data_IF_087690216593
#
_entry.id   IF_087690216593
#
_cell.length_a   1.000
_cell.length_b   1.000
_cell.length_c   1.000
_cell.angle_alpha   90.00
_cell.angle_beta   90.00
_cell.angle_gamma   90.00
#
_symmetry.space_group_name_H-M   'P 1'
#
loop_
_entity.id
_entity.type
_entity.pdbx_description
1 polymer ?
#
# COMPACT_ATOMS: atom_id res chain seq x y z
N UNK A 1 36.99 -93.42 11.53
CA UNK A 1 36.81 -93.21 10.24
C UNK A 1 36.38 -92.09 10.05
N UNK A 2 36.16 -90.80 9.59
CA UNK A 2 37.05 -90.22 8.69
C UNK A 2 35.58 -89.18 8.15
N UNK A 3 36.34 -87.75 8.44
CA UNK A 3 35.68 -86.66 7.52
C UNK A 3 34.38 -86.17 7.87
N UNK A 4 34.28 -84.66 7.94
CA UNK A 4 33.27 -83.60 7.22
C UNK A 4 33.56 -82.84 7.76
N UNK A 5 34.15 -82.01 8.42
CA UNK A 5 34.50 -80.50 6.82
C UNK A 5 33.42 -79.40 7.79
N UNK A 6 33.35 -78.50 8.04
CA UNK A 6 32.96 -76.99 7.86
C UNK A 6 31.85 -76.62 7.18
N UNK A 7 30.89 -75.90 7.89
CA UNK A 7 30.63 -74.39 8.04
C UNK A 7 29.42 -73.68 8.40
N UNK A 8 29.67 -73.24 9.54
CA UNK A 8 28.85 -72.25 10.23
C UNK A 8 29.16 -70.98 9.78
N UNK A 9 27.93 -70.68 8.43
CA UNK A 9 27.90 -69.11 8.29
C UNK A 9 26.19 -68.57 9.08
N UNK A 10 26.99 -67.87 10.49
CA UNK A 10 26.24 -67.06 11.01
C UNK A 10 25.70 -65.75 9.74
N UNK A 11 24.78 -65.93 8.91
CA UNK A 11 24.47 -64.72 8.35
C UNK A 11 24.01 -63.63 9.26
N UNK A 12 24.74 -62.97 9.67
CA UNK A 12 25.02 -61.56 10.34
C UNK A 12 24.21 -60.68 9.11
N UNK A 13 22.85 -60.55 9.84
CA UNK A 13 21.76 -59.43 9.14
C UNK A 13 22.56 -58.03 9.66
N UNK A 14 23.35 -57.65 9.16
CA UNK A 14 23.58 -56.08 9.11
C UNK A 14 22.67 -55.46 8.31
N UNK A 15 21.21 -55.17 9.27
CA UNK A 15 20.30 -54.25 8.62
C UNK A 15 21.11 -52.60 8.33
N UNK A 16 21.73 -52.35 7.47
CA UNK A 16 22.31 -51.06 7.46
C UNK A 16 20.80 -50.44 7.28
N UNK A 17 20.21 -49.62 8.39
CA UNK A 17 19.76 -48.57 8.13
C UNK A 17 20.58 -47.29 6.99
N UNK A 18 20.26 -47.61 5.39
CA UNK A 18 20.48 -46.51 4.82
C UNK A 18 19.23 -45.92 5.02
N UNK A 19 19.61 -44.38 5.90
CA UNK A 19 18.77 -43.56 5.96
C UNK A 19 18.90 -42.97 4.36
N UNK A 20 17.11 -43.10 4.16
CA UNK A 20 17.00 -42.74 2.52
C UNK A 20 17.47 -41.30 2.43
N UNK A 21 19.12 -41.11 2.08
CA UNK A 21 18.90 -39.90 1.50
C UNK A 21 18.69 -40.05 0.21
N UNK A 22 17.08 -39.26 -0.09
CA UNK A 22 16.82 -38.96 -1.01
C UNK A 22 17.42 -38.93 -2.13
N UNK A 23 17.21 -39.09 -3.23
CA UNK A 23 18.28 -38.38 -4.72
C UNK A 23 17.73 -36.98 -4.60
N UNK A 24 15.94 -36.22 -4.61
CA UNK A 24 16.26 -34.79 -4.12
C UNK A 24 17.30 -34.21 -3.29
N UNK A 25 17.65 -34.55 -2.00
CA UNK A 25 18.81 -33.96 -1.37
C UNK A 25 20.52 -33.61 -2.18
N UNK A 26 20.15 -34.74 -3.57
CA UNK A 26 21.81 -34.36 -4.34
C UNK A 26 21.02 -33.62 -5.07
N UNK A 27 20.11 -33.32 -5.82
CA UNK A 27 19.70 -32.04 -6.46
C UNK A 27 19.65 -30.57 -5.89
N UNK A 28 19.49 -30.53 -4.66
CA UNK A 28 19.94 -28.99 -4.47
C UNK A 28 20.77 -28.27 -4.36
N UNK A 29 20.81 -27.14 -5.40
CA UNK A 29 21.83 -26.51 -5.47
C UNK A 29 22.27 -25.66 -4.39
N UNK A 30 22.14 -25.36 -3.52
CA UNK A 30 22.56 -25.10 -2.69
C UNK A 30 21.29 -24.89 -0.74
N UNK A 31 21.91 -24.58 0.01
CA UNK A 31 21.07 -24.06 1.22
C UNK A 31 19.99 -23.41 0.70
N UNK A 32 19.13 -22.90 1.54
CA UNK A 32 18.16 -22.21 1.44
C UNK A 32 17.97 -21.12 2.25
N UNK A 33 17.44 -20.26 2.32
CA UNK A 33 18.12 -18.41 2.70
C UNK A 33 17.65 -19.44 4.31
N UNK A 34 18.14 -18.53 5.28
CA UNK A 34 17.82 -18.30 6.49
C UNK A 34 15.97 -18.11 7.21
N UNK A 35 15.43 -17.39 6.32
CA UNK A 35 14.02 -17.40 6.55
C UNK A 35 13.55 -19.00 6.30
N UNK A 36 14.03 -19.66 5.47
CA UNK A 36 13.32 -20.97 5.26
C UNK A 36 13.85 -22.26 5.39
N UNK A 37 14.64 -21.89 6.54
CA UNK A 37 15.58 -23.47 6.81
C UNK A 37 14.68 -24.16 7.70
N UNK A 38 13.38 -23.77 8.20
CA UNK A 38 12.59 -24.84 8.66
C UNK A 38 12.14 -25.70 8.12
N UNK A 39 11.68 -25.28 6.91
CA UNK A 39 11.09 -26.15 5.61
C UNK A 39 12.42 -27.10 4.56
N UNK A 40 13.57 -26.52 5.17
CA UNK A 40 14.64 -27.34 4.23
C UNK A 40 14.44 -28.35 3.57
N UNK A 41 14.17 -29.89 4.30
CA UNK A 41 14.04 -30.69 3.92
C UNK A 41 12.79 -31.34 3.56
N UNK A 42 11.77 -30.28 2.93
CA UNK A 42 10.22 -30.45 3.16
C UNK A 42 10.09 -30.36 1.39
N UNK A 43 11.00 -30.69 0.76
CA UNK A 43 10.95 -30.14 -0.67
C UNK A 43 9.41 -29.77 -1.03
N UNK A 44 8.57 -30.54 -1.05
CA UNK A 44 6.81 -30.89 -1.32
C UNK A 44 6.68 -29.38 -1.17
N UNK A 45 6.97 -28.68 -0.03
CA UNK A 45 6.48 -27.36 0.57
C UNK A 45 6.37 -26.46 -0.26
N UNK A 46 7.63 -26.58 -0.97
CA UNK A 46 8.17 -25.32 -2.22
C UNK A 46 7.98 -25.72 -3.81
N UNK A 47 7.85 -27.19 -3.67
CA UNK A 47 8.21 -27.44 -5.09
C UNK A 47 6.49 -28.36 -5.33
N UNK A 48 6.41 -28.19 -6.65
CA UNK A 48 4.97 -29.03 -7.14
C UNK A 48 5.27 -29.44 -8.60
N UNK A 49 5.26 -30.66 -8.30
CA UNK A 49 5.96 -31.46 -10.01
C UNK A 49 5.05 -30.76 -11.34
N UNK A 50 5.31 -30.31 -12.42
CA UNK A 50 4.68 -30.39 -13.61
C UNK A 50 3.29 -28.96 -13.12
N UNK A 51 3.31 -28.23 -12.44
CA UNK A 51 2.57 -27.26 -12.08
C UNK A 51 2.94 -26.46 -11.50
N UNK A 52 3.25 -25.49 -12.11
CA UNK A 52 4.21 -23.75 -11.82
C UNK A 52 3.13 -23.04 -11.40
N UNK A 53 1.57 -23.07 -11.40
CA UNK A 53 0.73 -22.34 -11.31
C UNK A 53 0.65 -22.47 -9.73
N UNK A 54 0.51 -24.05 -9.36
CA UNK A 54 0.57 -24.51 -8.27
C UNK A 54 1.46 -24.35 -7.19
N UNK A 55 2.92 -24.18 -7.83
CA UNK A 55 3.76 -23.79 -7.25
C UNK A 55 3.66 -22.83 -6.56
N UNK A 56 3.23 -21.42 -7.42
CA UNK A 56 2.86 -20.14 -6.87
C UNK A 56 2.08 -19.71 -5.87
N UNK A 57 1.09 -21.11 -5.78
CA UNK A 57 0.34 -20.97 -4.63
C UNK A 57 0.34 -21.54 -3.32
N UNK A 58 1.64 -22.58 -3.15
CA UNK A 58 2.32 -22.69 -1.95
C UNK A 58 2.88 -21.48 -1.21
N UNK A 59 3.61 -20.64 -2.30
CA UNK A 59 4.65 -19.68 -1.80
C UNK A 59 3.58 -18.45 -1.32
N UNK A 60 2.57 -18.52 -1.66
CA UNK A 60 1.14 -17.43 -1.69
C UNK A 60 0.73 -17.68 0.06
N UNK A 61 0.78 -19.08 -0.05
CA UNK A 61 -0.39 -19.76 1.52
C UNK A 61 0.60 -19.46 2.52
N UNK A 62 1.82 -19.55 2.60
CA UNK A 62 2.87 -18.98 3.77
C UNK A 62 3.16 -17.59 3.98
N UNK A 63 2.79 -16.89 2.42
CA UNK A 63 3.24 -15.58 2.67
C UNK A 63 2.04 -14.65 2.40
N UNK A 64 1.17 -14.80 3.23
CA UNK A 64 -0.40 -14.70 3.28
C UNK A 64 -0.73 -12.77 3.04
N UNK A 65 0.36 -11.99 3.45
CA UNK A 65 0.12 -10.54 3.26
C UNK A 65 0.56 -10.41 2.03
N UNK A 66 1.40 -10.87 1.27
CA UNK A 66 1.79 -11.13 -0.25
C UNK A 66 0.68 -11.12 -1.20
N UNK A 67 0.01 -12.71 -0.59
CA UNK A 67 -1.31 -12.79 -1.55
C UNK A 67 -2.38 -11.80 -1.33
N UNK A 68 -2.88 -11.42 -0.09
CA UNK A 68 -3.38 -10.51 -0.43
C UNK A 68 -3.33 -9.17 -0.91
N UNK A 69 -1.63 -8.76 -0.71
CA UNK A 69 -1.62 -7.30 -1.47
C UNK A 69 -1.79 -7.91 -3.05
N UNK A 70 -1.34 -9.22 -3.77
CA UNK A 70 -1.83 -9.37 -5.25
C UNK A 70 -3.66 -9.51 -5.31
N UNK A 71 -4.51 -10.00 -4.68
CA UNK A 71 -5.84 -10.66 -4.67
C UNK A 71 -6.67 -9.03 -4.51
N UNK A 72 -6.43 -8.10 -3.42
CA UNK A 72 -6.47 -6.66 -3.48
C UNK A 72 -5.76 -5.65 -4.47
N UNK A 73 -4.88 -6.02 -5.23
CA UNK A 73 -4.65 -5.31 -6.22
C UNK A 73 -3.89 -3.92 -5.30
N UNK A 74 -3.16 -4.50 -4.26
CA UNK A 74 -3.09 -3.21 -3.48
C UNK A 74 -0.95 -3.82 -3.74
N UNK A 75 -0.36 -2.55 -2.77
CA UNK A 75 1.17 -2.77 -2.92
C UNK A 75 1.86 -2.83 -3.86
N UNK A 76 3.25 -3.01 -3.72
CA UNK A 76 3.96 -3.74 -4.97
C UNK A 76 3.32 -5.04 -5.88
N UNK A 77 2.98 -5.70 -5.04
CA UNK A 77 2.84 -7.06 -5.65
C UNK A 77 1.59 -6.93 -6.29
N UNK A 78 0.74 -6.27 -5.80
CA UNK A 78 -0.73 -6.05 -6.87
C UNK A 78 -1.02 -5.10 -7.67
N UNK A 79 -0.12 -4.26 -7.65
CA UNK A 79 -0.03 -2.98 -8.86
C UNK A 79 0.86 -3.32 -10.12
N UNK A 80 2.35 -4.09 -9.85
CA UNK A 80 3.44 -4.72 -10.62
C UNK A 80 2.02 -5.23 -11.69
N UNK A 81 2.32 -4.88 -13.22
CA UNK A 81 1.82 -5.28 -14.36
C UNK A 81 2.80 -6.52 -14.93
N UNK A 82 2.83 -7.17 -13.92
CA UNK A 82 3.54 -8.43 -14.71
C UNK A 82 3.31 -10.40 -13.89
N UNK A 83 2.94 -10.51 -15.19
CA UNK A 83 2.38 -12.34 -14.65
C UNK A 83 3.26 -13.64 -14.02
N UNK A 84 5.07 -12.89 -14.16
CA UNK A 84 6.03 -14.05 -13.91
C UNK A 84 5.47 -14.68 -12.45
N UNK A 85 5.77 -16.14 -12.52
CA UNK A 85 6.07 -16.41 -11.52
C UNK A 85 6.95 -15.83 -10.14
N UNK A 86 7.06 -16.19 -8.72
CA UNK A 86 7.28 -15.93 -7.51
C UNK A 86 9.42 -16.07 -7.77
N UNK A 87 9.45 -17.43 -8.45
CA UNK A 87 10.32 -17.68 -8.69
C UNK A 87 11.32 -17.13 -9.69
N UNK A 88 11.13 -16.49 -10.62
CA UNK A 88 11.43 -15.31 -11.51
C UNK A 88 12.17 -14.05 -11.19
N UNK A 89 11.62 -13.58 -10.15
CA UNK A 89 12.36 -12.67 -9.40
C UNK A 89 12.69 -12.76 -8.07
N UNK A 90 12.45 -13.48 -7.24
CA UNK A 90 12.90 -14.45 -5.97
C UNK A 90 13.48 -15.96 -5.87
N UNK A 91 14.64 -15.89 -6.21
CA UNK A 91 15.95 -17.24 -5.69
C UNK A 91 16.33 -17.30 -5.00
N UNK A 92 15.54 -18.75 -4.41
CA UNK A 92 16.14 -19.41 -3.68
C UNK A 92 17.40 -20.60 -3.80
N UNK A 93 17.59 -21.20 -2.51
CA UNK A 93 19.05 -22.39 -2.83
C UNK A 93 20.03 -21.56 -3.01
N UNK A 94 20.18 -20.27 -2.50
CA UNK A 94 21.40 -18.85 -2.78
C UNK A 94 22.20 -19.21 -1.49
N UNK A 95 22.00 -19.62 -0.33
CA UNK A 95 22.53 -19.59 0.80
C UNK A 95 21.92 -18.96 1.72
N UNK A 96 22.02 -19.01 3.01
CA UNK A 96 21.69 -18.81 4.42
C UNK A 96 21.39 -17.00 4.21
N UNK A 97 22.30 -16.35 4.04
CA UNK A 97 22.66 -15.10 3.68
C UNK A 97 22.13 -14.24 2.72
N UNK A 98 21.37 -15.04 1.51
CA UNK A 98 20.92 -14.28 0.09
C UNK A 98 19.94 -13.27 0.66
N UNK A 99 19.68 -12.61 0.08
CA UNK A 99 18.59 -11.82 0.09
C UNK A 99 17.58 -11.76 -1.05
N UNK A 100 16.69 -12.80 -1.02
CA UNK A 100 15.78 -12.96 -1.86
C UNK A 100 14.63 -12.23 -2.52
N UNK A 101 14.72 -10.97 -1.84
CA UNK A 101 13.78 -9.43 -1.93
C UNK A 101 14.33 -8.35 -1.97
N UNK A 102 15.45 -7.96 -2.39
CA UNK A 102 16.30 -7.10 -2.80
C UNK A 102 15.80 -6.15 -3.65
N UNK A 103 15.43 -4.77 -3.67
CA UNK A 103 14.93 -3.71 -4.54
C UNK A 103 16.22 -3.21 -4.88
N UNK A 104 15.92 -3.08 -6.49
CA UNK A 104 17.18 -1.81 -7.02
C UNK A 104 16.69 -0.42 -7.19
N UNK A 105 16.77 0.16 -5.55
CA UNK A 105 16.90 1.64 -5.60
C UNK A 105 17.39 2.58 -6.62
N UNK A 106 17.46 2.05 -7.79
CA UNK A 106 17.79 3.13 -9.01
C UNK A 106 17.04 2.69 -9.84
N UNK A 107 16.35 1.52 -10.14
CA UNK A 107 15.53 0.97 -11.12
C UNK A 107 13.39 1.07 -10.65
N UNK A 108 13.74 1.07 -8.84
CA UNK A 108 12.58 0.71 -8.21
C UNK A 108 11.56 1.81 -9.19
N UNK A 109 10.00 1.42 -9.23
CA UNK A 109 9.15 2.40 -9.81
C UNK A 109 8.33 2.42 -8.88
N UNK A 110 8.25 3.43 -8.22
CA UNK A 110 6.51 3.62 -7.07
C UNK A 110 5.41 3.97 -8.05
N UNK A 111 5.76 3.91 -9.07
CA UNK A 111 4.44 4.15 -10.00
C UNK A 111 3.49 2.84 -9.85
N UNK A 112 4.40 1.58 -9.63
CA UNK A 112 3.78 0.21 -9.60
C UNK A 112 3.67 -0.02 -7.85
N UNK A 113 3.29 0.93 -6.90
CA UNK A 113 2.60 0.93 -5.95
C UNK A 113 1.58 1.43 -4.95
N UNK A 114 1.24 1.84 -3.77
CA UNK A 114 0.27 2.30 -3.68
C UNK A 114 0.42 4.33 -3.21
N UNK A 115 2.10 4.31 -3.87
CA UNK A 115 2.09 5.86 -3.34
C UNK A 115 3.15 6.49 -4.46
N UNK A 116 2.55 7.20 -5.36
CA UNK A 116 3.07 7.74 -6.46
C UNK A 116 3.82 8.92 -6.54
N UNK A 117 5.07 8.60 -6.87
CA UNK A 117 5.81 10.08 -6.36
C UNK A 117 4.94 10.88 -7.43
N UNK A 118 4.57 12.63 -6.86
CA UNK A 118 4.19 13.67 -7.44
C UNK A 118 4.66 14.48 -7.08
N UNK A 119 4.94 15.66 -7.66
CA UNK A 119 4.91 16.93 -7.26
C UNK A 119 6.15 16.54 -6.34
N UNK A 120 6.39 17.87 -5.17
CA UNK A 120 7.30 17.76 -4.15
C UNK A 120 7.97 16.41 -3.49
N UNK A 121 7.35 15.22 -3.68
CA UNK A 121 7.87 13.82 -3.59
C UNK A 121 8.19 13.01 -4.33
N UNK A 122 8.14 13.77 -5.98
CA UNK A 122 9.07 13.33 -7.43
C UNK A 122 10.50 14.25 -7.30
N UNK A 123 10.67 15.35 -6.12
CA UNK A 123 11.85 15.97 -6.36
C UNK A 123 13.21 15.48 -6.24
N UNK A 124 14.35 15.93 -6.94
CA UNK A 124 15.49 15.16 -6.78
C UNK A 124 16.14 15.71 -5.42
N UNK A 125 15.94 16.42 -4.30
CA UNK A 125 16.24 16.41 -3.45
C UNK A 125 15.44 15.31 -1.93
N UNK A 126 14.08 14.82 -2.57
CA UNK A 126 13.76 13.64 -1.92
C UNK A 126 14.34 12.47 -1.65
N UNK A 127 15.16 11.94 -0.78
CA UNK A 127 16.03 11.14 -0.86
C UNK A 127 14.87 9.43 -0.10
N UNK A 128 15.43 8.13 -0.67
CA UNK A 128 14.36 7.43 -0.02
C UNK A 128 14.33 7.24 1.64
N UNK A 129 15.59 7.86 1.97
CA UNK A 129 14.71 7.91 3.33
C UNK A 129 14.84 8.83 4.23
N UNK A 130 13.69 9.73 3.44
CA UNK A 130 13.24 10.56 4.31
C UNK A 130 11.53 9.98 4.00
N UNK A 131 11.55 9.04 3.60
CA UNK A 131 10.20 8.51 3.79
C UNK A 131 10.69 7.11 4.50
N UNK A 132 11.22 6.28 4.10
CA UNK A 132 11.99 4.99 3.94
C UNK A 132 12.76 4.98 5.55
N UNK A 133 12.51 5.09 6.72
CA UNK A 133 12.80 4.65 7.91
C UNK A 133 14.01 3.68 8.27
N UNK A 134 14.80 3.47 8.36
CA UNK A 134 15.94 2.33 9.21
C UNK A 134 15.02 1.22 10.03
N UNK A 135 15.13 0.36 10.11
CA UNK A 135 14.34 -1.06 10.44
C UNK A 135 13.13 -0.82 10.20
N UNK A 136 12.26 0.01 9.87
CA UNK A 136 10.87 -0.49 9.01
C UNK A 136 11.08 -0.54 7.99
N UNK A 137 10.54 -2.17 7.15
CA UNK A 137 9.88 -2.48 6.29
C UNK A 137 9.55 -1.69 4.94
N UNK A 138 10.51 -1.38 3.90
CA UNK A 138 10.02 -0.56 2.78
C UNK A 138 8.49 -0.42 2.56
N UNK A 139 7.71 -1.66 2.28
CA UNK A 139 6.12 -1.88 2.23
C UNK A 139 5.35 -1.18 3.38
N UNK A 140 5.79 -1.00 4.83
CA UNK A 140 4.89 -0.35 5.55
C UNK A 140 5.12 0.99 5.91
N UNK A 141 6.10 1.62 4.86
CA UNK A 141 6.26 2.81 5.20
C UNK A 141 4.79 3.77 4.89
N UNK A 142 4.50 5.01 5.36
CA UNK A 142 3.40 5.67 5.64
C UNK A 142 2.64 6.10 4.14
N UNK A 143 1.58 6.04 3.44
CA UNK A 143 1.31 6.73 2.27
C UNK A 143 0.07 7.50 2.67
N UNK A 144 -0.01 7.89 3.95
CA UNK A 144 -1.38 9.04 3.95
C UNK A 144 -0.76 10.18 4.57
N UNK A 145 -1.36 11.41 4.11
CA UNK A 145 -0.97 12.29 4.09
C UNK A 145 -0.57 12.88 4.90
N UNK A 146 -2.19 12.76 6.31
CA UNK A 146 -1.37 13.09 7.57
C UNK A 146 -0.14 12.41 8.38
N UNK A 147 -0.07 11.49 8.21
CA UNK A 147 1.01 10.40 8.47
C UNK A 147 2.50 11.06 8.93
N UNK A 148 2.65 12.49 7.64
CA UNK A 148 4.05 12.84 7.33
C UNK A 148 3.42 14.56 7.75
N UNK A 149 2.58 15.06 7.17
CA UNK A 149 2.19 16.28 7.29
C UNK A 149 0.96 16.41 8.29
N UNK A 150 0.97 16.19 9.43
CA UNK A 150 0.08 16.49 10.76
C UNK A 150 0.66 17.54 11.10
N UNK A 151 2.12 18.00 11.17
CA UNK A 151 2.23 19.54 11.51
C UNK A 151 1.99 20.54 10.82
N UNK A 152 1.83 19.97 9.51
CA UNK A 152 1.56 21.16 8.51
C UNK A 152 0.07 21.59 8.73
N UNK A 153 -0.58 21.12 8.80
CA UNK A 153 -2.12 21.21 8.56
C UNK A 153 -2.19 22.28 9.47
N UNK A 154 -3.10 23.49 8.31
CA UNK A 154 -3.67 24.66 8.86
C UNK A 154 -5.12 24.39 9.23
N UNK A 155 -5.45 23.64 9.13
CA UNK A 155 -7.29 23.03 9.33
C UNK A 155 -7.05 22.38 10.75
N UNK A 156 -6.10 22.16 11.84
CA UNK A 156 -5.80 21.66 12.75
C UNK A 156 -6.71 20.34 13.20
N UNK A 157 -6.59 19.26 12.21
CA UNK A 157 -7.21 18.67 12.20
C UNK A 157 -8.75 18.88 11.95
N UNK A 158 -9.64 19.87 11.91
CA UNK A 158 -10.82 19.84 12.14
C UNK A 158 -11.46 19.12 10.44
N UNK A 159 -10.73 19.12 9.12
CA UNK A 159 -11.00 18.19 8.30
C UNK A 159 -11.35 16.90 7.90
N UNK A 160 -10.50 16.86 9.11
CA UNK A 160 -10.08 15.15 9.07
C UNK A 160 -8.43 14.81 8.13
N UNK A 161 -8.52 13.71 7.50
CA UNK A 161 -7.13 13.29 7.28
C UNK A 161 -7.20 13.31 5.30
N UNK A 162 -7.65 13.36 4.91
CA UNK A 162 -8.11 13.34 3.27
C UNK A 162 -8.12 14.81 2.56
N UNK A 163 -6.40 15.21 3.27
CA UNK A 163 -5.73 16.37 2.23
C UNK A 163 -6.50 16.34 0.83
N UNK A 164 -6.48 15.41 0.19
CA UNK A 164 -6.31 15.22 -0.97
C UNK A 164 -7.71 15.51 -2.12
N UNK A 165 -8.54 15.47 -0.49
CA UNK A 165 -10.19 16.36 -0.88
C UNK A 165 -10.07 17.44 -1.64
N UNK A 166 -9.13 18.45 -1.48
CA UNK A 166 -9.16 19.86 -1.84
C UNK A 166 -7.35 20.45 -1.78
N UNK A 167 -6.30 19.68 -1.50
CA UNK A 167 -5.09 19.85 -2.34
C UNK A 167 -4.64 19.27 -2.88
N UNK A 168 -3.62 19.96 -3.80
CA UNK A 168 -2.33 18.79 -4.63
C UNK A 168 -1.57 18.74 -4.37
N UNK A 169 -0.59 17.68 -4.52
CA UNK A 169 0.65 18.10 -4.12
C UNK A 169 1.65 18.25 -4.93
N UNK A 170 1.41 18.51 -5.99
CA UNK A 170 2.16 19.06 -7.57
C UNK A 170 1.96 20.83 -6.82
N UNK A 171 0.49 21.59 -6.67
CA UNK A 171 0.42 22.43 -6.04
C UNK A 171 -0.64 22.51 -4.75
N UNK A 172 -0.08 22.86 -3.44
CA UNK A 172 -0.90 23.15 -2.44
C UNK A 172 -1.83 23.91 -2.40
N UNK A 173 -1.41 25.06 -3.06
CA UNK A 173 -2.34 26.76 -3.12
C UNK A 173 -3.62 25.72 -3.75
N UNK A 174 -3.67 25.86 -4.82
CA UNK A 174 -4.84 25.88 -5.82
C UNK A 174 -5.56 24.55 -5.23
N UNK A 175 -6.74 24.72 -4.68
CA UNK A 175 -7.50 23.96 -4.66
C UNK A 175 -9.25 24.10 -4.85
N UNK A 176 -9.33 25.36 -5.69
CA UNK A 176 -10.66 25.88 -6.63
C UNK A 176 -11.05 24.94 -7.18
N UNK A 177 -10.88 23.89 -7.62
CA UNK A 177 -11.81 23.04 -8.66
C UNK A 177 -11.66 21.34 -7.61
N UNK A 178 -10.87 21.03 -6.31
CA UNK A 178 -10.63 20.28 -5.87
C UNK A 178 -12.16 20.04 -5.02
N UNK A 179 -12.77 20.94 -4.48
CA UNK A 179 -14.12 20.64 -3.47
C UNK A 179 -15.26 21.48 -4.53
N UNK A 180 -16.06 20.25 -4.30
CA UNK A 180 -17.27 20.35 -5.10
C UNK A 180 -18.44 20.54 -3.84
N UNK A 181 -18.78 21.89 -4.10
CA UNK A 181 -20.07 22.40 -3.14
C UNK A 181 -21.25 22.09 -3.55
N UNK A 182 -21.56 21.29 -4.57
CA UNK A 182 -22.53 20.87 -4.75
C UNK A 182 -23.10 19.27 -4.02
N UNK A 183 -22.50 18.80 -3.47
CA UNK A 183 -22.37 17.78 -2.11
C UNK A 183 -22.45 18.35 -0.50
N UNK A 184 -22.29 20.13 -0.73
CA UNK A 184 -22.54 20.22 0.55
C UNK A 184 -24.04 20.95 0.98
N UNK A 185 -24.20 21.33 1.91
CA UNK A 185 -25.92 22.04 2.28
C UNK A 185 -25.85 23.17 1.31
N UNK A 186 -25.15 23.89 1.59
CA UNK A 186 -24.78 25.08 0.28
C UNK A 186 -23.99 25.13 -0.86
N UNK A 187 -24.96 24.73 -1.57
CA UNK A 187 -24.78 24.44 -3.58
C UNK A 187 -24.31 25.99 -3.72
N UNK A 188 -23.43 26.13 -4.20
CA UNK A 188 -22.83 27.22 -5.24
C UNK A 188 -23.71 27.42 -6.31
N UNK A 189 -24.32 28.78 -6.45
CA UNK A 189 -25.14 28.70 -7.43
C UNK A 189 -25.02 30.74 -7.51
N UNK A 190 -25.31 30.77 -8.79
CA UNK A 190 -25.52 32.36 -9.93
C UNK A 190 -23.95 32.71 -9.42
N UNK A 191 -24.12 34.10 -8.97
CA UNK A 191 -22.77 34.91 -8.48
C UNK A 191 -21.56 33.99 -7.64
N UNK A 192 -22.40 33.22 -6.70
CA UNK A 192 -21.37 32.43 -5.52
C UNK A 192 -20.53 31.68 -6.28
N UNK A 193 -20.88 31.30 -7.40
CA UNK A 193 -19.88 30.19 -8.00
C UNK A 193 -18.20 30.98 -8.18
N UNK A 194 -18.08 32.13 -8.41
CA UNK A 194 -17.45 32.88 -8.55
C UNK A 194 -16.61 33.54 -7.23
N UNK A 195 -17.58 33.33 -6.19
CA UNK A 195 -17.21 33.89 -4.94
C UNK A 195 -15.67 33.13 -4.35
N UNK A 196 -14.60 33.45 -3.88
CA UNK A 196 -13.06 33.16 -3.50
C UNK A 196 -13.71 32.25 -2.28
N UNK A 197 -13.27 31.36 -1.38
CA UNK A 197 -13.22 30.69 -0.70
C UNK A 197 -13.30 31.49 0.52
N UNK A 198 -12.46 32.01 1.06
CA UNK A 198 -12.22 33.26 2.24
C UNK A 198 -13.23 34.06 2.26
N UNK A 199 -13.86 34.32 1.21
CA UNK A 199 -15.26 35.57 1.21
C UNK A 199 -16.19 34.77 2.31
N UNK A 200 -16.53 33.43 1.91
CA UNK A 200 -17.42 32.94 3.27
C UNK A 200 -16.73 32.16 4.30
N UNK A 201 -15.88 31.39 3.87
CA UNK A 201 -14.75 30.78 5.21
C UNK A 201 -13.96 31.64 5.60
N UNK A 202 -14.00 32.73 6.67
CA UNK A 202 -13.49 33.08 7.12
C UNK A 202 -12.28 32.58 8.12
N UNK A 203 -12.22 31.75 8.56
CA UNK A 203 -11.63 30.59 9.64
C UNK A 203 -10.76 29.72 8.51
N UNK A 204 -9.47 29.39 8.56
CA UNK A 204 -9.33 28.01 8.28
C UNK A 204 -9.58 26.64 8.84
N UNK A 205 -10.77 26.80 9.61
CA UNK A 205 -11.57 25.41 10.02
C UNK A 205 -12.54 25.71 9.22
N UNK A 206 -12.86 26.15 7.99
CA UNK A 206 -13.97 26.35 6.83
C UNK A 206 -15.68 25.80 7.24
N UNK A 207 -15.79 25.04 8.42
CA UNK A 207 -17.17 24.82 9.09
C UNK A 207 -18.06 25.71 9.30
N UNK A 208 -17.38 26.76 9.55
CA UNK A 208 -18.39 28.19 10.18
C UNK A 208 -18.99 28.56 9.53
N UNK A 209 -18.28 28.64 7.98
CA UNK A 209 -19.40 29.50 7.18
C UNK A 209 -20.53 29.78 7.35
N UNK A 210 -21.44 31.00 7.35
CA UNK A 210 -22.75 31.06 7.07
C UNK A 210 -23.64 30.36 6.08
N UNK A 211 -24.45 30.26 6.33
CA UNK A 211 -25.15 29.35 5.29
C UNK A 211 -26.61 30.06 4.71
N UNK A 212 -27.39 30.73 5.49
CA UNK A 212 -28.23 31.72 5.08
C UNK A 212 -27.47 33.48 4.69
N UNK A 213 -28.96 33.57 4.04
CA UNK A 213 -28.41 34.70 3.15
C UNK A 213 -28.47 36.01 3.75
N UNK A 214 -29.43 36.03 4.78
CA UNK A 214 -29.23 37.15 5.54
C UNK A 214 -28.28 37.84 6.26
N UNK A 215 -27.13 36.86 6.70
CA UNK A 215 -25.71 36.75 7.37
C UNK A 215 -24.82 37.90 6.51
N UNK A 216 -24.75 37.60 5.11
CA UNK A 216 -24.14 38.37 4.09
C UNK A 216 -24.70 39.33 3.44
N UNK A 217 -25.89 39.41 3.29
CA UNK A 217 -26.90 40.02 2.35
C UNK A 217 -27.81 41.34 2.97
N UNK A 218 -27.46 41.45 4.15
CA UNK A 218 -28.08 42.37 5.11
C UNK A 218 -27.90 43.65 4.26
N UNK A 219 -26.72 44.12 3.74
CA UNK A 219 -26.69 45.63 3.18
C UNK A 219 -27.66 45.21 2.28
N UNK A 220 -27.79 44.24 1.16
CA UNK A 220 -28.39 44.51 0.39
C UNK A 220 -30.04 44.25 0.43
N UNK A 221 -30.44 44.11 1.45
CA UNK A 221 -32.01 43.58 1.74
C UNK A 221 -32.74 45.05 1.63
N UNK A 222 -33.59 44.92 0.50
CA UNK A 222 -34.19 46.07 -0.26
C UNK A 222 -35.79 46.04 0.72
N UNK A 223 -36.21 45.49 1.30
CA UNK A 223 -36.72 45.64 2.30
C UNK A 223 -36.43 46.10 3.66
N UNK A 224 -35.33 46.48 4.21
CA UNK A 224 -34.95 46.80 5.03
C UNK A 224 -35.59 46.28 6.71
N UNK A 225 -35.10 44.39 6.29
CA UNK A 225 -36.00 44.19 7.45
C UNK A 225 -37.38 43.85 7.59
N UNK A 226 -38.35 44.34 6.96
CA UNK A 226 -39.68 44.08 7.24
C UNK A 226 -40.31 42.87 7.41
N UNK A 227 -39.83 41.79 5.96
CA UNK A 227 -40.40 40.68 6.02
C UNK A 227 -39.08 39.30 6.99
N UNK A 228 -38.43 39.84 7.80
CA UNK A 228 -37.42 39.11 8.27
C UNK A 228 -36.43 38.52 7.90
N UNK A 229 -35.45 37.66 8.07
CA UNK A 229 -34.34 37.03 7.21
C UNK A 229 -34.73 35.99 7.24
N UNK A 230 -35.85 35.31 6.41
CA UNK A 230 -35.60 33.97 5.41
C UNK A 230 -35.88 34.44 4.34
N UNK A 231 -34.95 34.98 3.77
CA UNK A 231 -35.30 35.44 2.50
C UNK A 231 -35.27 34.05 1.04
N UNK A 232 -35.33 32.95 0.93
CA UNK A 232 -35.39 31.65 0.87
C UNK A 232 -36.85 30.98 0.92
N UNK A 233 -37.86 32.27 1.58
CA UNK A 233 -39.40 31.93 1.29
C UNK A 233 -39.76 32.71 0.06
N UNK A 234 -38.87 33.46 -0.61
CA UNK A 234 -39.41 34.46 -1.22
C UNK A 234 -38.45 34.49 -2.71
N UNK A 235 -36.94 34.55 -2.24
CA UNK A 235 -36.07 34.73 -3.11
C UNK A 235 -35.11 33.35 -3.12
N UNK A 236 -34.35 33.44 -4.91
CA UNK A 236 -33.43 32.39 -5.41
C UNK A 236 -31.78 32.84 -4.79
N UNK A 237 -30.58 32.23 -4.75
CA UNK A 237 -29.69 32.72 -5.03
C UNK A 237 -29.16 33.11 -5.86
N UNK A 238 -30.01 33.28 -7.31
CA UNK A 238 -29.97 34.26 -8.59
C UNK A 238 -30.69 35.11 -8.65
N UNK A 239 -31.10 36.01 -7.74
CA UNK A 239 -31.89 37.46 -7.80
C UNK A 239 -30.77 38.11 -7.41
#
# INVERSE_FOLDING_TARGET
MLRLISLFVLTLLLSFNVGADTLESVMMPGKVIQGHVKWEDDCQKCHKRFDKEGQNQLCKDCHKEINKDITQKRGFHGRMNDDRTCVACHTEHKGRAAQIASINEKTFKHSETDFSLKGAHADVKTECKDCHKPKIKYRDAPNSCNACHKKDDKHEGTLGASCENCHNEKDWKETKDSFDHNKTKFALEGKHVEVKCDECHKTKKYREAPEDCYSCHKKDDKHKGIFGTKCADCHTAKD
#
